data_IF_978492316351
#
_entry.id   IF_978492316351
#
_cell.length_a   1.000
_cell.length_b   1.000
_cell.length_c   1.000
_cell.angle_alpha   90.00
_cell.angle_beta   90.00
_cell.angle_gamma   90.00
#
_symmetry.space_group_name_H-M   'P 1'
#
loop_
_entity.id
_entity.type
_entity.pdbx_description
1 polymer ?
#
# COMPACT_ATOMS: atom_id res chain seq x y z
N UNK A 1 32.36 -3.55 5.90
CA UNK A 1 31.41 -3.61 5.22
C UNK A 1 30.64 -4.92 5.20
N UNK A 2 29.85 -5.13 6.18
CA UNK A 2 29.01 -6.73 6.47
C UNK A 2 27.85 -6.74 6.72
N UNK A 3 26.72 -5.73 5.75
CA UNK A 3 25.62 -5.87 6.75
C UNK A 3 24.49 -5.65 5.84
N UNK A 4 25.21 -6.18 4.22
CA UNK A 4 23.69 -6.42 3.45
C UNK A 4 23.58 -7.98 3.17
N UNK A 5 24.56 -8.89 2.97
CA UNK A 5 24.02 -10.28 3.41
C UNK A 5 23.15 -10.83 4.05
N UNK A 6 23.22 -10.19 5.57
CA UNK A 6 22.26 -10.58 6.47
C UNK A 6 20.55 -10.02 6.12
N UNK A 7 20.49 -9.11 5.94
CA UNK A 7 19.23 -8.94 5.06
C UNK A 7 18.44 -9.80 4.08
N UNK A 8 19.07 -10.10 3.46
CA UNK A 8 18.63 -10.96 2.25
C UNK A 8 18.12 -12.50 2.59
N UNK A 9 18.91 -12.54 3.62
CA UNK A 9 18.50 -14.27 4.45
C UNK A 9 17.56 -13.92 5.45
N UNK A 10 16.92 -12.90 6.09
CA UNK A 10 16.22 -12.83 6.99
C UNK A 10 15.12 -12.82 5.94
N UNK A 11 15.00 -12.14 4.85
CA UNK A 11 14.03 -12.04 4.28
C UNK A 11 13.13 -13.30 3.67
N UNK A 12 14.56 -14.07 2.87
CA UNK A 12 13.90 -15.09 2.78
C UNK A 12 13.35 -16.23 3.50
N UNK A 13 13.67 -16.39 4.81
CA UNK A 13 13.34 -16.82 6.05
C UNK A 13 11.61 -16.62 6.26
N UNK A 14 11.16 -15.28 6.35
CA UNK A 14 10.26 -14.43 6.59
C UNK A 14 9.42 -15.03 5.20
N UNK A 15 9.48 -15.02 3.82
CA UNK A 15 9.16 -15.47 2.64
C UNK A 15 8.87 -16.91 3.15
N UNK A 16 9.67 -17.95 3.37
CA UNK A 16 9.91 -19.36 3.28
C UNK A 16 8.66 -19.52 4.55
N UNK A 17 8.15 -18.83 5.63
CA UNK A 17 7.74 -18.72 6.90
C UNK A 17 5.94 -18.76 5.99
N UNK A 18 6.15 -17.53 5.47
CA UNK A 18 4.88 -17.00 4.99
C UNK A 18 3.83 -17.91 4.00
N UNK A 19 5.05 -19.06 2.92
CA UNK A 19 4.44 -20.06 1.93
C UNK A 19 4.31 -21.22 3.02
N UNK A 20 5.06 -21.39 3.51
CA UNK A 20 4.83 -22.82 4.52
C UNK A 20 3.48 -22.26 5.41
N UNK A 21 2.64 -21.50 6.06
CA UNK A 21 1.62 -21.00 6.29
C UNK A 21 0.86 -21.05 5.49
N UNK A 22 0.94 -20.55 4.35
CA UNK A 22 -0.36 -19.83 3.21
C UNK A 22 -0.52 -21.70 2.90
N UNK A 23 0.38 -22.58 2.31
CA UNK A 23 0.46 -23.83 1.69
C UNK A 23 -0.48 -24.60 2.93
N UNK A 24 -0.40 -24.02 4.03
CA UNK A 24 -0.97 -25.10 5.96
C UNK A 24 -2.89 -24.45 5.63
N UNK A 25 -2.69 -23.64 5.54
CA UNK A 25 -3.86 -22.71 5.27
C UNK A 25 -4.67 -23.71 4.21
N UNK A 26 -4.25 -23.52 2.88
CA UNK A 26 -4.97 -23.93 1.79
C UNK A 26 -4.97 -25.73 1.96
N UNK A 27 -4.27 -26.13 2.90
CA UNK A 27 -4.63 -27.74 3.03
C UNK A 27 -6.20 -27.97 3.97
N UNK A 28 -5.80 -27.13 5.03
CA UNK A 28 -7.08 -27.17 6.13
C UNK A 28 -8.43 -26.90 5.75
N UNK A 29 -8.30 -25.55 4.56
CA UNK A 29 -9.55 -25.26 3.65
C UNK A 29 -10.19 -26.37 2.51
N UNK A 30 -9.06 -26.90 2.22
CA UNK A 30 -9.41 -27.46 1.25
C UNK A 30 -10.48 -29.37 2.00
N UNK A 31 -9.69 -29.31 3.19
CA UNK A 31 -10.24 -30.35 4.38
C UNK A 31 -11.98 -29.71 4.79
N UNK A 32 -11.96 -28.63 5.04
CA UNK A 32 -13.41 -28.60 5.21
C UNK A 32 -13.91 -28.48 4.18
N UNK A 33 -14.06 -27.75 2.77
CA UNK A 33 -14.46 -28.22 1.99
C UNK A 33 -14.94 -29.33 1.68
N UNK A 34 -14.61 -30.49 1.89
CA UNK A 34 -14.81 -32.15 1.83
C UNK A 34 -15.78 -32.13 2.75
N UNK A 35 -15.88 -32.02 3.88
CA UNK A 35 -16.55 -31.92 4.94
C UNK A 35 -18.01 -31.01 4.61
N UNK A 36 -18.05 -30.11 4.05
CA UNK A 36 -18.83 -29.31 4.00
C UNK A 36 -19.93 -29.86 2.40
N UNK A 37 -18.84 -30.41 1.51
CA UNK A 37 -20.01 -31.58 0.43
C UNK A 37 -20.26 -33.00 1.05
N UNK A 38 -19.76 -33.13 2.28
CA UNK A 38 -19.94 -34.52 2.73
C UNK A 38 -21.38 -34.28 3.13
N UNK A 39 -21.73 -32.89 4.45
CA UNK A 39 -22.75 -32.37 5.05
C UNK A 39 -23.76 -32.49 4.32
N UNK A 40 -23.64 -31.40 3.10
CA UNK A 40 -24.83 -31.62 1.85
C UNK A 40 -25.11 -32.29 1.30
N UNK A 41 -24.71 -33.15 1.12
CA UNK A 41 -24.95 -34.61 0.17
C UNK A 41 -25.66 -35.37 1.52
N UNK A 42 -25.40 -35.53 2.26
CA UNK A 42 -25.91 -35.66 4.04
C UNK A 42 -27.80 -35.46 3.97
N UNK A 43 -27.51 -34.02 3.64
CA UNK A 43 -28.86 -33.20 3.98
C UNK A 43 -29.77 -33.81 2.80
N UNK A 44 -29.17 -33.28 1.43
CA UNK A 44 -29.75 -33.75 -0.09
C UNK A 44 -30.09 -35.72 0.20
N UNK A 45 -29.66 -36.43 0.55
CA UNK A 45 -30.07 -37.31 0.91
C UNK A 45 -31.56 -37.73 1.98
N UNK A 46 -31.40 -37.01 2.91
CA UNK A 46 -32.36 -36.69 3.60
C UNK A 46 -33.27 -36.01 3.31
N UNK A 47 -33.79 -35.41 2.70
CA UNK A 47 -34.59 -34.54 1.60
C UNK A 47 -35.29 -35.61 1.07
N UNK A 48 -34.36 -36.62 0.26
CA UNK A 48 -34.89 -37.16 -0.67
C UNK A 48 -35.65 -38.53 -0.38
N UNK A 49 -35.28 -38.69 1.15
CA UNK A 49 -36.06 -39.90 1.84
C UNK A 49 -37.12 -39.10 2.22
N UNK A 50 -37.39 -37.55 3.14
CA UNK A 50 -38.53 -37.34 3.20
C UNK A 50 -39.55 -37.48 2.01
N UNK A 51 -39.08 -37.03 0.39
CA UNK A 51 -39.74 -36.74 -0.85
C UNK A 51 -40.25 -38.37 -1.18
N UNK A 52 -39.64 -39.47 -0.51
CA UNK A 52 -40.03 -40.38 -1.13
C UNK A 52 -41.09 -40.73 0.45
N UNK A 53 -40.97 -40.63 1.22
CA UNK A 53 -42.16 -41.26 2.56
C UNK A 53 -43.39 -40.65 2.11
N UNK A 54 -43.01 -38.82 1.58
CA UNK A 54 -44.56 -38.39 1.89
C UNK A 54 -45.01 -38.91 0.19
N UNK A 55 -45.01 -39.34 -0.58
CA UNK A 55 -45.33 -40.34 -1.31
C UNK A 55 -46.15 -41.38 -1.36
N UNK A 56 -45.37 -42.14 -0.48
CA UNK A 56 -45.93 -43.63 0.15
C UNK A 56 -46.88 -43.02 1.27
N UNK A 57 -47.21 -41.81 1.74
CA UNK A 57 -48.10 -41.34 2.95
C UNK A 57 -49.62 -41.17 1.94
N UNK A 58 -49.95 -41.67 0.92
CA UNK A 58 -50.84 -40.66 0.26
C UNK A 58 -52.14 -41.35 0.42
N UNK A 59 -52.67 -42.28 1.17
CA UNK A 59 -53.61 -43.65 1.46
C UNK A 59 -54.19 -43.47 2.87
N UNK A 60 -54.07 -42.58 3.25
CA UNK A 60 -55.57 -42.18 4.92
C UNK A 60 -55.83 -40.74 4.66
N UNK A 61 -57.24 -40.29 4.24
CA UNK A 61 -57.76 -39.13 4.14
C UNK A 61 -58.63 -39.37 6.41
N UNK A 62 -57.33 -38.74 6.56
CA UNK A 62 -58.21 -39.07 8.36
C UNK A 62 -58.44 -37.55 8.53
N UNK A 63 -59.46 -37.05 8.76
CA UNK A 63 -60.13 -35.88 9.30
C UNK A 63 -59.44 -35.35 10.88
N UNK A 64 -57.94 -35.26 10.56
CA UNK A 64 -57.32 -35.00 11.78
C UNK A 64 -57.59 -33.24 12.39
N UNK A 65 -58.13 -33.40 13.50
CA UNK A 65 -58.78 -32.34 14.17
C UNK A 65 -57.56 -31.20 14.26
N UNK A 66 -58.08 -30.24 13.21
CA UNK A 66 -56.79 -29.05 13.15
C UNK A 66 -56.31 -28.02 14.10
N UNK A 67 -56.77 -27.74 15.42
CA UNK A 67 -56.89 -27.15 16.43
C UNK A 67 -55.60 -27.39 17.49
N UNK A 68 -55.24 -29.04 17.52
CA UNK A 68 -53.92 -29.04 18.48
C UNK A 68 -52.98 -28.91 17.38
N UNK A 69 -53.16 -29.11 16.32
CA UNK A 69 -51.53 -28.44 14.91
C UNK A 69 -51.33 -27.00 15.32
N UNK A 70 -52.37 -25.88 14.86
CA UNK A 70 -53.08 -24.58 15.01
C UNK A 70 -51.77 -24.61 16.27
N UNK A 71 -52.51 -24.97 17.30
CA UNK A 71 -51.60 -24.81 19.07
C UNK A 71 -50.36 -25.44 19.06
N UNK A 72 -49.61 -26.28 18.63
CA UNK A 72 -48.44 -26.69 18.67
C UNK A 72 -47.29 -25.57 17.88
N UNK A 73 -48.52 -25.34 16.34
CA UNK A 73 -47.97 -24.04 15.58
C UNK A 73 -47.52 -22.86 16.21
N UNK A 74 -48.47 -22.19 17.20
CA UNK A 74 -48.15 -20.79 17.49
C UNK A 74 -47.24 -21.03 18.93
N UNK A 75 -47.21 -21.78 19.51
CA UNK A 75 -45.96 -22.51 20.67
C UNK A 75 -44.73 -22.40 20.11
N UNK A 76 -44.56 -23.00 18.42
CA UNK A 76 -43.15 -23.27 18.17
C UNK A 76 -43.11 -22.03 17.47
N UNK A 77 -43.86 -21.33 17.40
CA UNK A 77 -43.58 -19.71 16.46
C UNK A 77 -42.81 -18.72 17.77
N UNK A 78 -43.33 -19.04 18.97
CA UNK A 78 -43.41 -18.13 19.97
C UNK A 78 -41.83 -18.55 20.91
N UNK A 79 -41.53 -19.73 20.41
CA UNK A 79 -40.29 -20.30 20.97
C UNK A 79 -39.30 -19.86 20.10
N UNK A 80 -39.79 -19.74 18.61
CA UNK A 80 -38.18 -19.58 17.43
C UNK A 80 -38.07 -18.68 17.93
N UNK A 81 -39.72 -17.20 17.74
CA UNK A 81 -39.26 -15.62 18.33
C UNK A 81 -38.02 -15.48 19.25
N UNK A 82 -38.31 -16.12 20.57
CA UNK A 82 -38.00 -16.24 21.60
C UNK A 82 -36.39 -16.50 21.42
N UNK A 83 -36.52 -17.87 20.71
CA UNK A 83 -34.59 -18.26 20.20
C UNK A 83 -33.96 -17.39 19.83
N UNK A 84 -34.46 -16.65 18.78
CA UNK A 84 -34.12 -16.11 17.84
C UNK A 84 -33.75 -14.46 18.61
N UNK A 85 -34.69 -14.46 19.70
CA UNK A 85 -34.42 -12.83 20.47
C UNK A 85 -33.01 -13.13 22.07
N UNK A 86 -32.64 -14.15 21.86
CA UNK A 86 -32.08 -15.03 22.76
C UNK A 86 -30.35 -15.02 22.20
N UNK A 87 -30.41 -15.36 20.55
CA UNK A 87 -29.45 -15.71 19.72
C UNK A 87 -28.05 -14.44 19.62
N UNK A 88 -26.81 -14.79 20.17
CA UNK A 88 -26.31 -13.33 20.08
C UNK A 88 -25.50 -13.21 18.91
N UNK A 89 -26.45 -12.35 18.83
CA UNK A 89 -26.49 -11.57 17.34
C UNK A 89 -24.91 -11.71 17.06
N UNK A 90 -24.95 -12.41 15.34
CA UNK A 90 -23.56 -12.89 14.97
C UNK A 90 -22.67 -11.61 14.51
N UNK A 91 -21.64 -11.03 15.32
CA UNK A 91 -21.03 -9.45 15.06
C UNK A 91 -20.10 -10.46 13.62
N UNK A 92 -20.96 -9.80 12.59
CA UNK A 92 -20.25 -10.00 11.30
C UNK A 92 -19.21 -8.67 11.62
N UNK A 93 -18.00 -8.84 11.24
CA UNK A 93 -17.31 -8.13 11.76
C UNK A 93 -16.49 -7.75 10.62
N UNK A 94 -17.03 -6.35 9.59
CA UNK A 94 -16.89 -5.96 8.18
C UNK A 94 -15.82 -5.00 8.24
N UNK A 95 -14.47 -5.98 7.67
CA UNK A 95 -12.95 -4.88 7.24
C UNK A 95 -13.39 -4.61 6.12
N UNK A 96 -14.23 -3.52 6.42
CA UNK A 96 -13.98 -2.51 5.48
C UNK A 96 -12.88 -1.10 5.61
N UNK A 97 -12.18 -1.05 4.29
CA UNK A 97 -10.63 0.06 4.57
C UNK A 97 -11.50 1.33 3.66
N UNK A 98 -12.34 1.48 4.78
CA UNK A 98 -12.72 3.26 3.83
C UNK A 98 -11.24 3.83 4.55
N UNK A 99 -11.15 4.99 3.25
CA UNK A 99 -10.42 5.69 3.70
C UNK A 99 -10.69 6.89 4.72
N UNK A 100 -12.10 6.98 4.93
CA UNK A 100 -12.19 7.46 6.44
C UNK A 100 -13.13 6.61 7.23
N UNK A 101 -12.71 6.65 8.43
CA UNK A 101 -13.49 6.50 10.05
C UNK A 101 -15.01 6.90 10.04
N UNK A 102 -15.88 6.33 9.81
CA UNK A 102 -17.58 6.34 9.81
C UNK A 102 -17.87 7.06 11.28
N UNK A 103 -16.99 6.81 12.35
CA UNK A 103 -16.96 7.78 13.99
C UNK A 103 -15.48 8.24 13.63
N UNK A 104 -16.08 9.69 14.38
CA UNK A 104 -14.70 10.39 14.78
C UNK A 104 -13.80 10.90 13.40
N UNK A 105 -14.38 11.03 11.63
CA UNK A 105 -13.38 11.83 11.29
C UNK A 105 -13.41 13.08 11.25
N UNK A 106 -13.41 13.76 12.04
CA UNK A 106 -13.47 15.53 12.71
C UNK A 106 -12.41 15.50 13.52
N UNK A 107 -12.28 14.35 14.77
CA UNK A 107 -11.16 14.06 15.44
C UNK A 107 -9.77 13.68 14.45
N UNK A 108 -9.42 12.66 13.50
CA UNK A 108 -9.07 11.58 12.83
C UNK A 108 -8.08 13.24 11.86
N UNK A 109 -9.42 13.28 11.09
CA UNK A 109 -8.72 14.86 10.44
C UNK A 109 -8.16 15.97 10.66
N UNK A 110 -8.73 16.15 12.27
CA UNK A 110 -7.36 16.96 12.96
C UNK A 110 -6.22 16.75 13.61
N UNK A 111 -5.94 15.41 13.32
CA UNK A 111 -5.04 15.08 13.84
C UNK A 111 -4.31 15.45 12.74
N UNK A 112 -4.59 14.42 12.09
CA UNK A 112 -3.32 13.63 10.81
C UNK A 112 -3.41 15.17 9.70
N UNK A 113 -4.52 15.93 9.60
CA UNK A 113 -3.99 16.84 8.37
C UNK A 113 -3.57 18.15 9.12
N UNK A 114 -4.00 18.28 11.05
CA UNK A 114 -3.32 19.38 11.54
C UNK A 114 -1.37 18.78 11.88
N UNK A 115 -1.27 18.01 12.96
CA UNK A 115 -0.13 17.92 13.10
C UNK A 115 0.80 16.79 12.33
N UNK A 116 0.52 16.22 12.06
CA UNK A 116 1.23 14.99 11.03
C UNK A 116 1.40 15.73 9.69
N UNK A 117 1.12 15.84 9.08
CA UNK A 117 0.65 16.60 7.49
C UNK A 117 1.76 18.34 7.67
N UNK A 118 1.53 18.75 8.62
CA UNK A 118 2.42 19.79 8.74
C UNK A 118 4.07 19.23 9.35
N UNK A 119 4.44 18.14 9.85
CA UNK A 119 6.07 18.22 10.41
C UNK A 119 5.74 17.23 8.77
N UNK A 120 5.27 16.74 7.82
CA UNK A 120 5.34 16.04 6.93
C UNK A 120 5.77 17.13 6.01
N UNK A 121 5.47 17.69 5.48
CA UNK A 121 5.49 19.24 4.93
C UNK A 121 6.74 20.09 5.11
N UNK A 122 7.18 20.31 6.68
CA UNK A 122 8.04 21.08 7.18
C UNK A 122 9.04 20.27 6.88
N UNK A 123 9.08 18.73 6.92
CA UNK A 123 10.43 18.13 6.37
C UNK A 123 10.91 17.99 4.80
N UNK A 124 9.67 18.02 4.19
CA UNK A 124 10.15 18.21 2.28
C UNK A 124 10.63 19.80 2.61
N UNK A 125 9.70 21.01 2.91
CA UNK A 125 10.26 21.84 2.70
C UNK A 125 12.13 22.00 3.06
N UNK A 126 12.16 21.24 4.39
CA UNK A 126 13.88 21.44 4.82
C UNK A 126 14.64 20.33 4.32
N UNK A 127 14.14 19.50 3.62
CA UNK A 127 15.32 18.63 2.70
C UNK A 127 15.24 19.71 1.39
N UNK A 128 14.18 20.02 0.63
CA UNK A 128 14.60 21.17 -0.47
C UNK A 128 15.32 22.25 -0.12
N UNK A 129 15.24 22.64 0.95
CA UNK A 129 16.03 23.80 1.19
C UNK A 129 17.43 23.62 1.34
N UNK A 130 17.45 22.57 2.26
CA UNK A 130 18.96 21.96 1.94
C UNK A 130 19.59 21.43 0.77
N UNK A 131 18.79 20.72 -0.22
CA UNK A 131 19.89 20.35 -1.75
C UNK A 131 19.73 21.67 -1.93
N UNK A 132 18.99 22.89 -2.33
CA UNK A 132 18.78 24.44 -2.32
C UNK A 132 20.06 24.99 -2.26
N UNK A 133 20.09 24.79 -0.96
CA UNK A 133 21.43 25.36 -0.21
C UNK A 133 23.10 24.58 -0.75
N UNK A 134 22.93 23.43 -0.93
CA UNK A 134 24.13 22.48 -1.30
C UNK A 134 24.21 23.03 -2.48
N UNK A 135 23.15 22.98 -3.60
CA UNK A 135 23.58 23.51 -5.10
C UNK A 135 23.56 24.64 -5.45
N UNK A 136 23.12 25.52 -4.40
CA UNK A 136 23.29 27.04 -4.82
C UNK A 136 25.16 27.40 -4.25
N UNK A 137 25.58 27.04 -3.24
CA UNK A 137 27.10 27.06 -2.30
C UNK A 137 27.82 26.28 -3.24
N UNK A 138 27.52 24.97 -3.89
CA UNK A 138 28.49 24.73 -4.91
C UNK A 138 28.48 25.60 -6.25
N UNK A 139 27.18 25.52 -6.73
CA UNK A 139 27.63 26.37 -7.59
C UNK A 139 28.42 28.03 -8.08
N UNK A 140 27.80 29.05 -6.55
CA UNK A 140 28.66 30.11 -6.44
C UNK A 140 30.42 29.68 -6.21
N UNK A 141 30.79 28.55 -5.35
CA UNK A 141 32.51 27.99 -5.43
C UNK A 141 32.88 27.73 -7.35
N UNK A 142 32.05 27.05 -7.85
CA UNK A 142 32.47 26.74 -9.21
C UNK A 142 32.48 28.05 -10.03
N UNK A 143 31.73 29.28 -10.07
CA UNK A 143 31.72 30.52 -10.89
C UNK A 143 32.66 31.16 -10.53
N UNK A 144 33.32 31.20 -8.88
CA UNK A 144 33.99 31.83 -8.19
C UNK A 144 35.42 31.27 -9.05
N UNK A 145 35.78 29.68 -9.12
CA UNK A 145 36.78 29.24 -9.24
C UNK A 145 36.97 29.62 -10.59
N UNK A 146 35.81 29.31 -11.52
CA UNK A 146 36.19 29.68 -13.04
C UNK A 146 36.75 31.08 -13.19
N UNK A 147 36.09 32.14 -12.40
CA UNK A 147 36.61 33.60 -12.36
C UNK A 147 38.45 33.87 -11.69
N UNK A 148 38.74 33.04 -11.09
CA UNK A 148 39.93 33.13 -10.62
C UNK A 148 40.98 32.74 -11.63
N UNK A 149 40.21 31.64 -12.53
CA UNK A 149 41.07 30.63 -13.40
C UNK A 149 41.18 31.90 -14.87
N UNK A 150 39.82 32.07 -15.25
CA UNK A 150 40.29 33.01 -16.21
C UNK A 150 40.76 34.55 -15.92
N UNK A 151 41.00 35.27 -14.40
CA UNK A 151 41.63 36.25 -13.98
C UNK A 151 42.99 35.97 -14.12
N UNK A 152 43.42 34.38 -13.69
CA UNK A 152 44.96 34.43 -13.65
C UNK A 152 45.22 33.97 -15.57
N UNK A 153 44.40 33.37 -16.25
CA UNK A 153 44.71 33.08 -17.85
C UNK A 153 45.01 34.83 -17.94
N UNK A 154 44.17 36.07 -17.80
CA UNK A 154 43.85 37.17 -18.02
C UNK A 154 45.32 37.74 -18.07
N UNK A 155 46.01 37.59 -16.65
CA UNK A 155 46.99 38.49 -16.41
C UNK A 155 48.19 37.57 -16.41
N UNK A 156 48.22 36.48 -17.20
CA UNK A 156 48.94 35.89 -17.93
C UNK A 156 49.37 36.08 -19.13
N UNK A 157 48.49 36.09 -19.90
CA UNK A 157 47.94 37.18 -21.39
C UNK A 157 48.42 38.40 -21.18
N UNK A 158 48.09 39.31 -20.65
CA UNK A 158 48.71 40.51 -20.34
C UNK A 158 50.27 40.36 -19.83
N UNK A 159 50.83 40.09 -19.07
CA UNK A 159 51.72 40.08 -18.53
C UNK A 159 52.73 39.30 -20.22
N UNK A 160 52.54 38.32 -20.43
CA UNK A 160 53.08 37.68 -22.13
C UNK A 160 52.96 38.97 -22.84
N UNK A 161 51.81 39.95 -23.20
CA UNK A 161 51.60 40.85 -24.00
C UNK A 161 52.47 41.78 -23.80
N UNK A 162 53.03 41.90 -22.87
CA UNK A 162 53.72 43.19 -22.22
C UNK A 162 55.18 43.16 -22.43
N UNK A 163 55.26 41.95 -22.33
CA UNK A 163 57.29 41.83 -22.01
C UNK A 163 57.54 41.05 -23.43
N UNK A 164 56.91 40.26 -24.39
CA UNK A 164 57.32 40.55 -25.79
C UNK A 164 57.70 41.37 -26.35
N UNK A 165 58.23 40.59 -27.91
CA UNK A 165 58.57 41.64 -28.84
C UNK A 165 56.57 42.00 -29.81
N UNK A 166 57.72 42.47 -30.71
CA UNK A 166 56.76 43.47 -32.12
C UNK A 166 55.72 42.24 -32.73
N UNK A 167 56.32 40.90 -32.66
CA UNK A 167 55.87 40.12 -33.51
C UNK A 167 55.05 39.05 -33.01
N UNK A 168 56.03 38.73 -31.43
CA UNK A 168 54.80 38.20 -30.85
C UNK A 168 53.43 38.95 -30.30
N UNK A 169 53.62 39.75 -30.44
CA UNK A 169 52.30 40.85 -29.80
C UNK A 169 51.11 41.07 -31.02
N UNK A 170 51.65 40.77 -32.50
CA UNK A 170 51.00 41.00 -33.61
C UNK A 170 50.21 39.19 -33.87
N UNK A 171 50.57 38.44 -33.35
CA UNK A 171 50.63 36.79 -33.49
C UNK A 171 49.32 36.89 -32.47
N UNK A 172 49.15 37.59 -31.07
CA UNK A 172 48.98 37.43 -30.55
C UNK A 172 47.48 38.08 -30.53
N UNK A 173 47.52 39.43 -31.17
CA UNK A 173 46.17 40.22 -31.21
C UNK A 173 45.33 39.30 -32.71
N UNK A 174 46.00 38.94 -33.57
CA UNK A 174 45.89 37.96 -34.57
C UNK A 174 44.78 36.64 -34.19
N UNK A 175 45.57 35.96 -33.11
CA UNK A 175 44.57 34.95 -32.12
C UNK A 175 43.73 35.44 -31.50
N UNK A 176 43.67 37.05 -31.04
CA UNK A 176 42.11 36.68 -29.96
C UNK A 176 41.42 38.04 -31.43
N UNK A 177 41.47 37.85 -32.23
CA UNK A 177 40.58 38.35 -33.36
C UNK A 177 40.04 36.94 -33.91
N UNK A 178 40.47 36.28 -34.66
CA UNK A 178 40.45 35.17 -34.91
C UNK A 178 39.36 34.37 -33.71
N UNK A 179 39.10 34.43 -32.03
CA UNK A 179 38.76 33.48 -31.59
C UNK A 179 37.28 34.62 -31.18
N UNK A 180 37.29 36.29 -31.72
CA UNK A 180 35.87 36.69 -31.75
C UNK A 180 34.86 36.42 -32.89
N UNK A 181 35.61 35.86 -33.51
CA UNK A 181 34.66 35.74 -35.12
C UNK A 181 34.71 33.96 -35.01
N UNK A 182 35.24 33.19 -34.54
CA UNK A 182 34.90 31.56 -34.15
C UNK A 182 34.05 31.39 -33.68
N UNK A 183 33.02 32.23 -32.80
CA UNK A 183 31.70 32.31 -32.14
C UNK A 183 30.56 32.23 -32.77
#
# INVERSE_FOLDING_TARGET
METDGNKGYIERETLQLVLEEFTQEQKTNNQHIEALVIAVNNVGNKIDAFKKEDNTAKSVSETLDIKAIETILQKGFLDIKFMIGRQPKSIVRKFQILLFPEQDAKLFYKIVFGRWFLWLVIMVALSNLYNWGIHYSDNNKEIEMQQIQNDRIRKAWEYMYINNDKETKKLMKKAYVNSLESK
#
